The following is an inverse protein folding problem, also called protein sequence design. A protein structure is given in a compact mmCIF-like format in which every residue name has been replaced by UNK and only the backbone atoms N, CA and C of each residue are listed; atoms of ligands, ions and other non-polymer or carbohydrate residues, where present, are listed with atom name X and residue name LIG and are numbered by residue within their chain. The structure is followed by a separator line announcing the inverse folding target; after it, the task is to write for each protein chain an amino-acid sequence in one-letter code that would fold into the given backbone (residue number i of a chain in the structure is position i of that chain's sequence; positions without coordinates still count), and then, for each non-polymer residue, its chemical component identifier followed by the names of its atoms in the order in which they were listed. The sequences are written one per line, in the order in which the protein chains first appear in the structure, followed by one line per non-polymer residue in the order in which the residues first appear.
data_IF_804977217178
#
_entry.id   IF_804977217178
#
_cell.length_a   1.000
_cell.length_b   1.000
_cell.length_c   1.000
_cell.angle_alpha   90.00
_cell.angle_beta   90.00
_cell.angle_gamma   90.00
#
_symmetry.space_group_name_H-M   'P 1'
#
loop_
_entity.id
_entity.type
_entity.pdbx_description
1 polymer ?
#
# COMPACT_ATOMS: atom_id res chain seq x y z
N UNK A 1 14.47 -10.86 28.73
CA UNK A 1 14.54 -9.37 29.48
C UNK A 1 15.86 -8.96 28.98
N UNK A 2 15.80 -7.26 28.83
CA UNK A 2 16.82 -6.39 28.30
C UNK A 2 18.22 -6.65 29.56
N UNK A 3 19.38 -5.70 28.96
CA UNK A 3 20.63 -6.12 29.77
C UNK A 3 20.54 -5.14 30.72
N UNK A 4 19.29 -4.32 31.20
CA UNK A 4 19.25 -3.42 32.23
C UNK A 4 17.84 -4.14 33.06
N UNK A 5 17.63 -5.57 32.98
CA UNK A 5 16.48 -5.62 33.39
C UNK A 5 15.34 -5.38 33.49
N UNK A 6 14.61 -4.44 32.00
CA UNK A 6 13.31 -3.88 31.63
C UNK A 6 13.10 -4.74 31.12
N UNK A 7 11.75 -4.88 31.11
CA UNK A 7 10.47 -5.62 30.65
C UNK A 7 10.70 -5.19 28.51
N UNK A 8 10.77 -5.75 27.52
CA UNK A 8 10.46 -4.98 26.45
C UNK A 8 9.63 -4.25 26.03
N UNK A 9 8.71 -3.46 26.14
CA UNK A 9 7.38 -2.96 25.82
C UNK A 9 7.32 -2.64 24.35
N UNK A 10 6.27 -3.39 23.34
CA UNK A 10 6.13 -3.07 22.15
C UNK A 10 4.78 -2.76 21.66
N UNK A 11 4.58 -2.34 20.46
CA UNK A 11 2.97 -2.19 19.46
C UNK A 11 3.24 -2.72 18.06
N UNK A 12 2.49 -2.87 17.10
CA UNK A 12 2.60 -3.03 16.12
C UNK A 12 1.75 -1.75 15.27
N UNK A 13 2.63 -0.76 14.40
CA UNK A 13 1.65 -0.05 13.13
C UNK A 13 1.45 -1.20 12.21
N UNK A 14 0.44 -1.19 11.42
CA UNK A 14 -0.23 -1.73 10.27
C UNK A 14 -0.62 -0.87 9.42
N UNK A 15 0.01 -0.18 8.14
CA UNK A 15 -0.33 0.54 7.57
C UNK A 15 -0.84 -0.43 6.18
N UNK A 16 -1.72 -0.02 5.85
CA UNK A 16 -2.21 -0.18 4.57
C UNK A 16 -1.34 -0.11 3.24
N UNK A 17 -1.71 0.65 1.77
CA UNK A 17 -0.93 0.95 0.79
C UNK A 17 -0.39 2.23 1.08
N UNK A 18 0.86 2.50 1.36
CA UNK A 18 1.15 3.51 1.57
C UNK A 18 1.96 4.41 0.20
N UNK A 19 1.47 5.31 -0.21
CA UNK A 19 2.01 6.54 -0.71
C UNK A 19 2.73 7.70 -0.67
N UNK A 20 3.50 8.13 -1.41
CA UNK A 20 4.08 9.94 -1.25
C UNK A 20 5.06 9.83 -1.97
N UNK A 21 6.01 10.42 -2.21
CA UNK A 21 6.85 10.90 -2.57
C UNK A 21 8.11 9.61 -2.69
N UNK A 22 8.58 9.82 -3.90
CA UNK A 22 9.93 8.50 -3.98
C UNK A 22 8.79 7.27 -3.98
N UNK A 23 7.80 7.65 -4.17
CA UNK A 23 7.17 5.97 -4.70
C UNK A 23 7.24 5.41 -6.09
N UNK A 24 8.06 4.35 -5.35
CA UNK A 24 8.61 3.58 -6.94
C UNK A 24 7.55 3.07 -7.57
N UNK A 25 6.55 2.18 -6.94
CA UNK A 25 5.37 1.74 -7.97
C UNK A 25 4.26 2.91 -8.47
N UNK A 26 4.69 4.06 -8.20
CA UNK A 26 3.75 5.03 -8.83
C UNK A 26 4.53 5.65 -9.80
N UNK A 27 5.98 5.59 -9.90
CA UNK A 27 6.83 5.99 -10.37
C UNK A 27 6.95 5.16 -12.24
N UNK A 28 6.87 3.48 -11.65
CA UNK A 28 6.92 2.27 -12.32
C UNK A 28 5.72 2.44 -13.07
N UNK A 29 4.44 2.74 -12.49
CA UNK A 29 3.03 2.36 -13.13
C UNK A 29 3.02 4.05 -14.00
N UNK A 30 3.60 5.21 -13.91
CA UNK A 30 3.25 6.11 -14.71
C UNK A 30 4.30 5.98 -16.11
N UNK A 31 5.84 5.15 -16.07
CA UNK A 31 6.09 4.66 -17.04
C UNK A 31 5.49 3.83 -17.77
N UNK A 32 4.99 2.89 -17.33
CA UNK A 32 4.01 1.90 -17.88
C UNK A 32 2.78 2.57 -18.88
N UNK A 33 2.58 3.05 -17.91
CA UNK A 33 1.48 4.29 -18.75
C UNK A 33 1.74 5.05 -20.21
N UNK A 34 3.15 5.90 -19.59
CA UNK A 34 3.36 6.49 -21.02
C UNK A 34 3.85 5.20 -21.98
N UNK A 35 4.42 4.23 -21.80
CA UNK A 35 4.63 3.11 -22.68
C UNK A 35 3.46 2.51 -23.62
N UNK A 36 2.48 2.74 -22.61
CA UNK A 36 0.77 2.05 -23.54
C UNK A 36 0.31 3.89 -23.73
N UNK A 37 0.63 4.59 -24.74
CA UNK A 37 0.43 6.09 -24.91
C UNK A 37 -0.74 6.35 -24.19
N UNK A 38 -0.40 6.92 -22.76
CA UNK A 38 -1.19 7.24 -21.24
C UNK A 38 -1.90 6.86 -20.64
N UNK A 39 -2.34 5.42 -21.20
CA UNK A 39 -3.34 4.40 -21.07
C UNK A 39 -2.86 3.82 -19.22
N UNK A 40 -3.52 4.07 -18.43
CA UNK A 40 -2.90 3.39 -17.08
C UNK A 40 -4.28 2.13 -16.86
N UNK A 41 -3.63 0.95 -17.16
CA UNK A 41 -4.63 -0.37 -16.78
C UNK A 41 -4.46 -0.93 -15.33
N UNK A 42 -5.28 -1.35 -14.92
CA UNK A 42 -5.94 -1.88 -13.50
C UNK A 42 -5.99 -3.12 -13.38
N UNK A 43 -5.45 -3.64 -12.50
CA UNK A 43 -6.31 -5.03 -11.90
C UNK A 43 -7.32 -5.38 -11.27
N UNK A 44 -7.40 -4.36 -10.44
CA UNK A 44 -8.23 -4.36 -9.31
C UNK A 44 -9.73 -4.34 -9.54
N UNK A 45 -10.31 -5.97 -9.31
CA UNK A 45 -11.64 -5.41 -9.44
C UNK A 45 -12.75 -3.96 -8.94
N UNK A 46 -13.44 -3.71 -9.66
CA UNK A 46 -14.34 -1.99 -9.43
C UNK A 46 -14.76 -1.93 -7.72
N UNK A 47 -15.40 -3.30 -7.42
CA UNK A 47 -15.65 -3.10 -6.44
C UNK A 47 -14.51 -3.49 -4.79
N UNK A 48 -13.60 -3.55 -5.55
CA UNK A 48 -12.79 -3.76 -4.74
C UNK A 48 -12.03 -2.73 -3.85
N UNK A 49 -12.20 -2.70 -2.86
CA UNK A 49 -11.84 -1.45 -1.46
C UNK A 49 -11.05 -1.45 -1.24
N UNK A 50 -9.74 -0.78 -0.74
CA UNK A 50 -8.11 -1.12 -0.30
C UNK A 50 -8.01 0.62 -0.07
N UNK A 51 -7.85 0.81 1.24
CA UNK A 51 -7.59 2.13 1.88
C UNK A 51 -6.00 2.22 1.34
N UNK A 52 -5.54 3.74 1.27
CA UNK A 52 -4.28 3.84 1.26
C UNK A 52 -3.91 5.36 2.20
N UNK A 53 -2.71 5.48 2.39
CA UNK A 53 -2.16 6.59 3.12
C UNK A 53 -1.27 7.04 3.30
N UNK A 54 -0.53 8.35 3.27
CA UNK A 54 0.19 9.20 2.77
C UNK A 54 0.92 9.05 4.06
N UNK A 55 2.41 8.90 3.14
CA UNK A 55 3.81 8.46 3.98
C UNK A 55 4.40 9.41 5.26
N UNK A 56 3.86 10.68 5.29
CA UNK A 56 4.05 11.54 5.89
C UNK A 56 3.07 11.45 7.08
N UNK A 57 1.94 11.17 7.01
CA UNK A 57 0.93 10.58 7.86
C UNK A 57 1.07 9.55 8.77
N UNK A 58 1.76 8.40 7.86
CA UNK A 58 2.44 7.05 8.61
C UNK A 58 3.33 7.20 9.54
N UNK A 59 4.41 8.38 9.21
CA UNK A 59 5.32 8.65 9.91
C UNK A 59 4.82 9.08 10.93
N UNK A 60 4.15 10.03 10.66
CA UNK A 60 3.44 11.32 12.15
C UNK A 60 2.90 9.91 13.10
N UNK A 61 2.32 9.18 12.54
CA UNK A 61 1.64 8.25 13.48
C UNK A 61 3.00 7.53 14.22
N UNK A 62 3.95 6.63 13.78
CA UNK A 62 5.11 6.53 14.52
C UNK A 62 5.55 7.37 15.41
N UNK A 63 5.80 8.42 14.71
CA UNK A 63 6.52 9.44 15.70
C UNK A 63 5.41 9.60 17.06
N UNK A 64 4.11 9.84 17.47
CA UNK A 64 2.84 9.74 18.03
C UNK A 64 3.14 8.41 18.92
N UNK A 65 3.30 7.42 18.15
CA UNK A 65 3.13 5.88 18.99
C UNK A 65 4.33 5.96 19.68
N UNK A 66 5.39 6.14 19.73
CA UNK A 66 6.95 5.65 20.29
C UNK A 66 7.39 7.16 21.15
N UNK A 67 6.44 8.31 21.06
CA UNK A 67 6.28 8.88 22.78
C UNK A 67 5.40 8.21 23.14
N UNK A 68 4.70 8.07 23.08
CA UNK A 68 3.37 7.60 23.86
C UNK A 68 3.60 6.33 24.69
N UNK A 69 4.65 5.46 23.79
CA UNK A 69 4.74 3.85 24.31
C UNK A 69 5.77 4.64 25.82
N UNK A 70 6.17 5.67 25.65
CA UNK A 70 7.50 5.80 26.57
C UNK A 70 6.30 6.72 27.59
N UNK A 71 5.29 7.02 27.62
CA UNK A 71 4.48 7.88 28.50
C UNK A 71 3.17 6.80 29.06
N UNK A 72 3.08 5.98 28.30
CA UNK A 72 1.73 5.23 28.82
C UNK A 72 2.12 3.64 28.19
N UNK A 73 2.94 2.67 28.77
CA UNK A 73 3.74 1.77 28.01
C UNK A 73 2.74 0.34 28.46
N UNK A 74 2.08 0.20 29.26
CA UNK A 74 0.95 -0.30 29.90
C UNK A 74 -0.34 -0.51 28.89
N UNK A 75 -0.70 0.65 28.81
CA UNK A 75 -1.54 0.87 27.58
C UNK A 75 -1.32 0.90 26.33
N UNK A 76 -0.52 0.74 25.79
CA UNK A 76 0.16 0.66 24.06
C UNK A 76 0.56 -0.74 24.00
N UNK A 77 1.29 -1.38 25.02
CA UNK A 77 1.92 -3.06 25.11
C UNK A 77 1.26 -4.07 24.04
N UNK A 78 1.80 -4.41 23.62
CA UNK A 78 1.21 -5.92 23.28
C UNK A 78 -0.27 -5.53 21.73
N UNK A 79 -0.59 -3.99 21.84
CA UNK A 79 -1.64 -3.71 20.57
C UNK A 79 -1.16 -3.18 18.99
N UNK A 80 -1.98 -3.47 18.50
CA UNK A 80 -1.69 -3.62 17.00
C UNK A 80 -2.79 -2.29 16.48
N UNK A 81 -2.48 -1.33 16.23
CA UNK A 81 -2.78 -0.45 15.57
C UNK A 81 -2.73 0.13 14.17
N UNK A 82 -4.00 0.22 13.22
CA UNK A 82 -4.30 0.39 12.02
C UNK A 82 -3.73 1.80 11.06
N UNK A 83 -3.02 1.80 10.36
CA UNK A 83 -2.91 3.50 9.97
C UNK A 83 -3.87 3.95 8.76
N UNK A 84 -4.71 4.58 8.97
CA UNK A 84 -6.19 5.16 8.13
C UNK A 84 -5.71 6.86 7.61
N UNK A 85 -5.53 7.01 6.82
CA UNK A 85 -5.50 8.53 6.73
C UNK A 85 -6.91 8.84 5.73
N UNK A 86 -7.03 10.17 5.56
CA UNK A 86 -8.28 10.93 5.17
C UNK A 86 -8.31 11.18 3.68
N UNK A 87 -7.67 9.98 3.11
CA UNK A 87 -7.83 9.53 1.43
C UNK A 87 -9.09 9.66 1.11
N UNK A 88 -10.08 10.35 0.26
CA UNK A 88 -11.47 10.29 0.13
C UNK A 88 -12.09 8.87 -0.78
N UNK A 89 -10.81 8.11 -1.44
CA UNK A 89 -11.17 7.22 -2.45
C UNK A 89 -10.98 5.88 -2.28
N UNK A 90 -12.14 5.24 -1.43
CA UNK A 90 -11.07 3.75 -1.17
C UNK A 90 -10.42 2.66 -1.98
N UNK A 91 -11.14 3.16 -3.45
CA UNK A 91 -10.88 2.34 -4.53
C UNK A 91 -9.07 3.31 -4.75
N UNK A 92 -8.27 1.80 -4.60
CA UNK A 92 -6.31 1.97 -4.63
C UNK A 92 -6.62 2.43 -6.57
N UNK A 93 -7.09 1.63 -7.11
CA UNK A 93 -6.55 1.77 -8.73
C UNK A 93 -7.35 3.73 -8.77
N UNK A 94 -8.17 4.31 -8.49
CA UNK A 94 -9.05 5.27 -8.72
C UNK A 94 -7.73 6.62 -7.98
N UNK A 95 -7.32 6.03 -7.15
CA UNK A 95 -5.97 6.87 -6.16
C UNK A 95 -5.13 6.69 -7.14
N UNK A 96 -4.75 6.14 -7.50
CA UNK A 96 -3.54 5.87 -8.62
C UNK A 96 -4.11 6.83 -9.74
N UNK A 97 -5.06 6.81 -10.24
CA UNK A 97 -5.34 7.21 -11.65
C UNK A 97 -5.42 8.85 -11.65
N UNK A 98 -5.97 9.46 -10.55
CA UNK A 98 -5.90 10.81 -9.76
C UNK A 98 -4.29 11.49 -9.69
N UNK A 99 -3.90 10.29 -8.63
CA UNK A 99 -2.13 11.09 -8.61
C UNK A 99 -1.89 11.13 -9.75
N UNK A 100 -1.60 10.64 -10.54
CA UNK A 100 -1.26 10.67 -12.07
C UNK A 100 -1.66 11.43 -13.08
N UNK A 101 -2.95 11.64 -12.85
CA UNK A 101 -3.42 12.81 -13.74
C UNK A 101 -3.49 13.83 -13.19
N UNK A 102 -3.21 13.96 -12.09
CA UNK A 102 -2.73 15.11 -11.35
C UNK A 102 -1.40 16.06 -11.90
N UNK A 103 -0.92 14.74 -11.87
CA UNK A 103 0.83 15.20 -12.07
C UNK A 103 0.81 15.59 -14.24
N UNK A 104 0.21 14.17 -14.71
CA UNK A 104 0.37 14.69 -16.11
C UNK A 104 -1.18 14.47 -16.60
N UNK A 105 -2.10 15.42 -17.54
CA UNK A 105 -3.61 15.30 -17.88
C UNK A 105 -3.39 14.13 -18.60
N UNK A 106 -2.09 13.56 -19.71
CA UNK A 106 -2.23 12.70 -20.76
C UNK A 106 -2.30 11.26 -20.46
N UNK A 107 -2.12 11.39 -18.97
CA UNK A 107 -2.75 9.98 -18.29
C UNK A 107 -4.52 9.52 -18.23
N UNK A 108 -4.84 8.64 -19.04
CA UNK A 108 -6.12 8.48 -18.81
C UNK A 108 -6.59 7.23 -18.30
N UNK A 109 -7.43 6.85 -17.48
CA UNK A 109 -8.24 5.80 -17.00
C UNK A 109 -8.05 4.82 -17.75
N UNK A 110 -8.06 3.35 -17.85
CA UNK A 110 -8.00 2.50 -19.05
C UNK A 110 -9.07 1.45 -18.52
N UNK A 111 -8.90 0.60 -19.07
CA UNK A 111 -10.06 -0.65 -18.74
C UNK A 111 -9.08 -1.75 -17.92
N UNK A 112 -10.84 -2.29 -17.24
CA UNK A 112 -9.91 -3.28 -16.15
C UNK A 112 -9.16 -4.76 -16.48
N UNK A 113 -8.32 -5.20 -16.39
CA UNK A 113 -7.53 -6.56 -16.83
C UNK A 113 -8.27 -7.53 -16.19
N UNK A 114 -9.06 -8.43 -17.01
CA UNK A 114 -9.56 -9.74 -16.44
C UNK A 114 -8.47 -10.50 -16.19
N UNK A 115 -8.90 -11.04 -14.70
CA UNK A 115 -8.20 -11.87 -13.61
C UNK A 115 -7.32 -13.04 -14.94
N UNK A 116 -8.16 -13.84 -15.61
CA UNK A 116 -7.59 -14.69 -16.61
C UNK A 116 -6.58 -14.58 -17.44
N UNK A 117 -6.41 -13.18 -18.05
CA UNK A 117 -5.04 -12.92 -18.20
C UNK A 117 -4.38 -12.70 -17.84
N UNK A 118 -4.10 -12.41 -16.37
CA UNK A 118 -3.32 -12.18 -15.40
C UNK A 118 -2.87 -13.55 -15.14
N UNK A 119 -3.53 -14.48 -14.80
CA UNK A 119 -3.33 -15.70 -14.58
C UNK A 119 -2.56 -16.50 -15.58
N UNK A 120 -3.11 -16.24 -17.14
CA UNK A 120 -2.45 -17.03 -18.46
C UNK A 120 -0.81 -16.34 -18.58
N UNK A 121 -0.74 -14.75 -17.84
CA UNK A 121 0.16 -14.61 -18.38
C UNK A 121 1.50 -15.04 -17.40
N UNK A 122 0.70 -15.25 -15.74
CA UNK A 122 1.61 -15.55 -14.37
C UNK A 122 2.07 -17.47 -15.24
N UNK A 123 1.37 -17.94 -15.72
CA UNK A 123 1.19 -19.16 -15.81
C UNK A 123 2.48 -19.81 -17.33
N UNK A 124 2.28 -18.81 -18.09
CA UNK A 124 3.51 -18.89 -19.42
C UNK A 124 4.62 -18.74 -18.90
N UNK A 125 4.65 -17.72 -18.01
CA UNK A 125 6.11 -16.99 -17.32
C UNK A 125 6.68 -18.23 -16.47
N UNK A 126 6.13 -18.89 -15.75
CA UNK A 126 6.46 -19.90 -14.71
C UNK A 126 6.94 -21.69 -16.06
N UNK A 127 6.08 -21.52 -16.54
CA UNK A 127 6.83 -22.56 -18.09
C UNK A 127 7.60 -22.17 -18.47
N UNK A 128 8.25 -20.95 -19.15
CA UNK A 128 9.32 -20.37 -19.41
C UNK A 128 10.58 -20.40 -18.42
N UNK A 129 9.75 -20.60 -17.24
CA UNK A 129 11.42 -20.44 -15.95
C UNK A 129 11.77 -21.45 -16.13
N UNK A 130 10.34 -22.50 -16.20
CA UNK A 130 11.07 -23.83 -16.00
C UNK A 130 11.53 -24.28 -16.61
N UNK A 131 11.27 -23.64 -18.10
CA UNK A 131 12.07 -24.47 -19.85
C UNK A 131 13.07 -23.96 -19.72
N UNK A 132 13.24 -22.84 -19.95
CA UNK A 132 14.58 -21.96 -19.72
C UNK A 132 15.86 -22.03 -18.07
N UNK A 133 16.34 -23.09 -18.45
CA UNK A 133 17.36 -23.17 -16.97
C UNK A 133 17.09 -22.30 -15.92
N UNK A 134 17.68 -22.43 -14.58
CA UNK A 134 17.38 -20.71 -13.39
C UNK A 134 18.45 -20.38 -13.65
N UNK A 135 19.04 -19.87 -14.41
CA UNK A 135 20.26 -19.05 -14.72
C UNK A 135 19.79 -17.80 -14.97
N UNK A 136 18.50 -17.23 -15.31
CA UNK A 136 17.91 -16.29 -15.85
C UNK A 136 16.99 -15.70 -14.84
N UNK A 137 17.84 -14.51 -13.96
CA UNK A 137 17.33 -13.64 -12.59
C UNK A 137 15.96 -12.91 -12.39
N UNK A 138 15.30 -13.40 -13.84
CA UNK A 138 13.66 -12.43 -14.07
C UNK A 138 13.26 -13.16 -12.99
N UNK A 139 13.31 -12.46 -11.72
CA UNK A 139 12.16 -12.29 -10.81
C UNK A 139 10.80 -12.04 -11.92
N UNK A 140 9.64 -12.63 -12.12
CA UNK A 140 8.38 -12.23 -12.05
C UNK A 140 7.67 -11.15 -11.01
N UNK A 141 7.91 -9.89 -11.36
CA UNK A 141 6.96 -8.38 -11.02
C UNK A 141 6.02 -8.91 -10.20
N UNK A 142 5.08 -9.75 -11.08
CA UNK A 142 3.65 -10.43 -10.08
C UNK A 142 3.60 -11.87 -9.83
N UNK A 143 3.19 -12.47 -9.31
CA UNK A 143 3.16 -13.84 -8.60
C UNK A 143 1.43 -13.90 -8.41
N UNK A 144 1.38 -15.04 -8.39
CA UNK A 144 0.21 -15.74 -8.07
C UNK A 144 -0.88 -15.27 -6.72
N UNK A 145 0.35 -15.47 -5.72
CA UNK A 145 -0.38 -14.90 -3.94
C UNK A 145 0.20 -13.10 -4.09
N UNK A 146 0.31 -12.46 -4.82
CA UNK A 146 0.63 -11.11 -5.22
C UNK A 146 -0.88 -10.40 -5.61
N UNK A 147 -0.95 -11.46 -7.04
CA UNK A 147 -2.03 -11.34 -7.59
C UNK A 147 -3.81 -11.41 -6.40
N UNK A 148 -3.93 -12.41 -5.78
CA UNK A 148 -4.96 -12.88 -5.15
C UNK A 148 -5.01 -11.55 -4.03
N UNK A 149 -3.70 -11.29 -3.65
CA UNK A 149 -3.88 -9.87 -3.30
C UNK A 149 -4.44 -8.80 -3.11
N UNK A 150 -4.05 -8.75 -4.37
CA UNK A 150 -4.52 -6.79 -5.22
C UNK A 150 -6.30 -7.21 -5.74
N UNK A 151 -6.96 -8.53 -6.12
CA UNK A 151 -8.13 -9.04 -6.33
C UNK A 151 -9.02 -8.82 -5.16
N UNK A 152 -8.36 -9.41 -3.54
CA UNK A 152 -9.07 -8.93 -2.29
C UNK A 152 -9.39 -7.57 -1.71
N UNK A 153 -10.60 -7.29 -1.29
CA UNK A 153 -10.90 -6.13 -0.74
C UNK A 153 -10.11 -6.63 0.77
N UNK A 154 -9.95 -5.48 1.20
CA UNK A 154 -8.92 -4.85 2.75
C UNK A 154 -9.20 -3.63 3.23
N UNK A 155 -10.59 -3.46 4.00
CA UNK A 155 -10.34 -1.98 4.61
C UNK A 155 -10.59 -2.15 5.77
N UNK A 156 -9.88 -1.50 6.47
CA UNK A 156 -9.92 -1.62 8.50
C UNK A 156 -10.38 0.35 8.38
N UNK A 157 -11.27 0.14 9.62
CA UNK A 157 -11.49 1.32 10.30
C UNK A 157 -11.67 0.61 12.38
N UNK A 158 -10.45 1.54 12.82
CA UNK A 158 -10.01 1.38 13.78
C UNK A 158 -10.20 3.18 14.62
N UNK A 159 -11.01 3.07 15.78
CA UNK A 159 -10.86 4.29 16.60
C UNK A 159 -9.58 4.10 17.67
N UNK A 160 -8.98 3.60 18.15
CA UNK A 160 -8.13 2.86 18.97
C UNK A 160 -6.54 3.68 18.39
N UNK A 161 -6.45 3.76 17.53
CA UNK A 161 -5.02 5.08 17.52
C UNK A 161 -5.58 6.61 17.96
N UNK A 162 -6.74 6.84 17.96
CA UNK A 162 -7.19 7.94 18.01
C UNK A 162 -7.42 8.11 19.35
N UNK A 163 -8.13 6.95 19.81
CA UNK A 163 -8.59 7.18 21.80
C UNK A 163 -6.71 7.01 22.54
N UNK A 164 -6.69 5.87 22.29
CA UNK A 164 -5.14 5.75 23.37
C UNK A 164 -4.23 6.58 22.43
N UNK A 165 -3.90 7.12 22.00
CA UNK A 165 -2.72 8.54 22.03
C UNK A 165 -3.11 9.36 20.73
N UNK A 166 -4.45 9.72 20.17
CA UNK A 166 -5.18 11.36 19.51
C UNK A 166 -4.20 11.13 18.64
N UNK A 167 -4.29 9.94 17.73
CA UNK A 167 -3.34 10.02 16.11
C UNK A 167 -4.76 10.57 15.24
N UNK A 168 -3.99 11.49 14.58
CA UNK A 168 -5.00 12.58 13.94
C UNK A 168 -3.93 12.36 12.69
N UNK A 169 -4.28 12.24 11.35
CA UNK A 169 -3.52 12.82 10.48
C UNK A 169 -2.72 14.05 10.56
N UNK A 170 -1.70 14.39 10.28
CA UNK A 170 -0.78 15.58 9.64
C UNK A 170 -1.11 16.79 8.70
N UNK A 171 -1.45 15.43 7.84
CA UNK A 171 -1.30 15.96 6.19
C UNK A 171 -2.95 15.41 5.95
N UNK A 172 -3.43 17.00 5.35
CA UNK A 172 -4.58 16.51 4.65
C UNK A 172 -4.54 15.56 3.65
N UNK A 173 -5.54 15.46 2.70
CA UNK A 173 -5.67 15.20 1.74
C UNK A 173 -4.98 16.01 0.35
N UNK A 174 -5.73 17.22 0.47
CA UNK A 174 -5.23 18.48 -0.11
C UNK A 174 -3.93 18.72 -0.28
N UNK A 175 -3.28 18.22 0.90
CA UNK A 175 -1.38 18.72 1.35
C UNK A 175 -0.85 17.29 1.21
N UNK A 176 -1.32 16.49 0.48
CA UNK A 176 -1.05 14.85 0.43
C UNK A 176 -0.71 14.86 -1.04
#
# INVERSE_FOLDING_TARGET
QLSNGGQPVTCIIQASTVYGEKATFLKDLYVQAKAQNGVLNYLEPEDTERNCTYVGNVTWMHVLTARNLQLEPDLLAGQVYYCYGDTPTRKAFLLRHQLLSSMDPSVQRASHIPYWKMWLIISLHRIIKVTLHPSWWLQPSLNLPLLHTTVTSFSYETYEATRHFGSKPLFSWAES
#
